data_IF_837580956204
#
_entry.id   IF_837580956204
#
_cell.length_a   1.000
_cell.length_b   1.000
_cell.length_c   1.000
_cell.angle_alpha   90.00
_cell.angle_beta   90.00
_cell.angle_gamma   90.00
#
_symmetry.space_group_name_H-M   'P 1'
#
loop_
_entity.id
_entity.type
_entity.pdbx_description
1 polymer ?
#
# COMPACT_ATOMS: atom_id res chain seq x y z
N UNK A 1 -13.75 3.39 -10.83
CA UNK A 1 -11.85 3.63 -10.72
C UNK A 1 -11.35 2.46 -11.16
N UNK A 2 -10.35 2.59 -12.40
CA UNK A 2 -9.60 1.63 -12.80
C UNK A 2 -7.77 1.65 -12.19
N UNK A 3 -7.58 0.87 -11.16
CA UNK A 3 -6.62 1.06 -10.61
C UNK A 3 -5.11 1.06 -11.78
N UNK A 4 -5.08 0.46 -12.33
CA UNK A 4 -3.86 0.51 -13.24
C UNK A 4 -3.87 1.74 -14.10
N UNK A 5 -4.73 2.20 -14.46
CA UNK A 5 -5.06 3.80 -15.34
C UNK A 5 -4.53 4.89 -14.14
N UNK A 6 -5.55 4.74 -12.89
CA UNK A 6 -4.80 5.81 -12.11
C UNK A 6 -3.45 5.88 -11.52
N UNK A 7 -2.93 4.77 -11.57
CA UNK A 7 -1.55 4.91 -11.00
C UNK A 7 -0.52 5.25 -11.94
N UNK A 8 -1.11 5.41 -13.38
CA UNK A 8 -0.27 6.13 -14.70
C UNK A 8 -0.80 7.27 -14.18
N UNK A 9 -2.17 7.92 -13.70
CA UNK A 9 -2.00 9.25 -14.22
C UNK A 9 -1.02 10.01 -12.92
N UNK A 10 -0.99 8.79 -11.94
CA UNK A 10 -0.79 9.57 -10.87
C UNK A 10 1.20 9.78 -10.71
N UNK A 11 2.03 9.10 -11.90
CA UNK A 11 3.01 9.18 -12.07
C UNK A 11 3.45 10.16 -12.96
N UNK A 12 2.42 10.43 -14.20
CA UNK A 12 2.00 11.49 -14.92
C UNK A 12 2.33 12.84 -14.19
N UNK A 13 1.18 13.14 -13.29
CA UNK A 13 1.28 14.48 -12.49
C UNK A 13 2.74 14.63 -11.60
N UNK A 14 3.25 13.24 -11.44
CA UNK A 14 4.83 13.25 -10.29
C UNK A 14 5.62 14.24 -11.39
N UNK A 15 5.74 13.99 -12.76
CA UNK A 15 6.53 14.39 -14.12
C UNK A 15 6.10 15.32 -14.38
N UNK A 16 4.95 15.84 -14.23
CA UNK A 16 4.14 17.10 -14.45
C UNK A 16 5.42 18.64 -13.56
N UNK A 17 5.09 17.96 -12.23
CA UNK A 17 5.15 18.99 -11.02
C UNK A 17 6.85 18.93 -11.18
N UNK A 18 7.46 17.86 -11.87
CA UNK A 18 9.11 17.62 -11.16
C UNK A 18 9.04 17.28 -10.29
N UNK A 19 8.10 16.27 -9.28
CA UNK A 19 8.41 15.58 -8.56
C UNK A 19 9.66 14.35 -8.27
N UNK A 20 9.96 13.78 -6.87
CA UNK A 20 10.77 12.63 -7.08
C UNK A 20 10.35 11.69 -8.24
N UNK A 21 10.80 11.15 -8.85
CA UNK A 21 10.29 9.56 -9.25
C UNK A 21 11.65 8.54 -9.62
N UNK A 22 12.89 8.69 -8.97
CA UNK A 22 13.68 8.38 -9.26
C UNK A 22 14.23 7.61 -8.01
N UNK A 23 14.26 8.22 -6.82
CA UNK A 23 14.81 7.99 -5.39
C UNK A 23 13.32 7.19 -4.68
N UNK A 24 13.89 5.86 -4.68
CA UNK A 24 12.99 4.72 -4.29
C UNK A 24 12.49 4.80 -2.86
N UNK A 25 14.14 5.34 -1.79
CA UNK A 25 14.34 5.17 -0.55
C UNK A 25 13.20 6.54 0.00
N UNK A 26 13.68 7.40 -0.64
CA UNK A 26 12.87 8.87 -0.14
C UNK A 26 11.28 8.43 -0.70
N UNK A 27 10.54 8.01 -1.70
CA UNK A 27 9.23 7.66 -2.01
C UNK A 27 8.98 6.65 -0.82
N UNK A 28 9.71 5.62 -0.15
CA UNK A 28 9.09 4.77 0.90
C UNK A 28 8.86 5.90 2.20
N UNK A 29 9.92 6.54 2.27
CA UNK A 29 10.09 7.66 3.66
C UNK A 29 9.13 8.37 3.75
N UNK A 30 8.46 9.39 2.27
CA UNK A 30 7.06 10.09 2.32
C UNK A 30 6.23 9.24 2.58
N UNK A 31 5.81 7.62 1.44
CA UNK A 31 5.12 6.99 2.52
C UNK A 31 4.83 7.18 3.80
N UNK A 32 6.11 6.48 4.75
CA UNK A 32 5.67 6.44 6.17
C UNK A 32 5.12 7.82 6.65
N UNK A 33 5.68 8.58 6.47
CA UNK A 33 5.27 10.22 6.55
C UNK A 33 3.59 10.70 6.63
N UNK A 34 2.89 10.01 5.18
CA UNK A 34 1.56 10.45 4.96
C UNK A 34 0.41 9.19 5.92
N UNK A 35 1.21 7.99 6.05
CA UNK A 35 0.62 7.04 7.13
C UNK A 35 1.00 7.59 8.68
N UNK A 36 1.51 8.30 9.15
CA UNK A 36 1.63 8.84 10.50
C UNK A 36 1.07 9.96 10.04
N UNK A 37 0.81 10.87 9.27
CA UNK A 37 -0.56 12.15 9.38
C UNK A 37 -1.65 11.43 9.26
N UNK A 38 -2.17 10.43 8.78
CA UNK A 38 -3.63 9.86 8.71
C UNK A 38 -3.87 9.49 10.23
N UNK A 39 -3.02 8.59 10.87
CA UNK A 39 -2.89 8.04 12.47
C UNK A 39 -3.25 9.54 13.06
N UNK A 40 -2.22 10.60 12.89
CA UNK A 40 -2.04 11.78 13.96
C UNK A 40 -4.06 12.52 13.35
N UNK A 41 -3.99 12.46 12.58
CA UNK A 41 -5.64 12.83 12.14
C UNK A 41 -6.68 12.29 12.69
N UNK A 42 -6.62 11.13 12.86
CA UNK A 42 -7.29 10.25 13.29
C UNK A 42 -7.33 10.50 15.02
N UNK A 43 -6.33 10.19 15.13
CA UNK A 43 -6.46 10.46 17.10
C UNK A 43 -6.53 11.50 17.45
N UNK A 44 -6.44 12.98 16.80
CA UNK A 44 -7.33 13.98 17.02
C UNK A 44 -8.98 14.37 16.57
N UNK A 45 -9.02 13.03 16.19
CA UNK A 45 -10.49 13.32 15.77
C UNK A 45 -10.54 14.43 14.36
N UNK A 46 -9.92 14.50 13.42
CA UNK A 46 -9.85 15.68 12.65
C UNK A 46 -10.83 15.12 11.57
N UNK A 47 -11.50 15.60 10.77
CA UNK A 47 -12.43 15.41 9.63
C UNK A 47 -11.14 14.96 8.26
N UNK A 48 -10.01 14.93 8.49
CA UNK A 48 -9.05 15.19 7.37
C UNK A 48 -9.20 13.39 7.15
N UNK A 49 -9.78 12.23 7.89
CA UNK A 49 -8.46 10.98 7.94
C UNK A 49 -9.18 10.19 6.59
N UNK A 50 -9.76 10.70 6.31
CA UNK A 50 -10.59 9.90 4.65
C UNK A 50 -8.99 10.57 3.50
N UNK A 51 -9.00 12.39 3.48
CA UNK A 51 -8.08 12.65 2.56
C UNK A 51 -7.09 11.78 2.91
N UNK A 52 -6.54 11.89 4.25
CA UNK A 52 -4.93 11.13 4.48
C UNK A 52 -5.07 10.00 4.19
N UNK A 53 -5.97 8.91 4.39
CA UNK A 53 -5.95 7.40 3.40
C UNK A 53 -6.29 7.71 2.23
N UNK A 54 -6.38 8.64 1.55
CA UNK A 54 -6.33 8.71 -0.07
C UNK A 54 -4.87 9.10 -0.46
N UNK A 55 -3.96 9.70 0.60
CA UNK A 55 -2.90 10.09 0.40
C UNK A 55 -1.97 9.15 0.79
N UNK A 56 -1.98 7.90 1.19
CA UNK A 56 -1.41 6.88 1.53
C UNK A 56 -1.44 6.35 0.08
N UNK A 57 -2.67 6.09 -0.34
CA UNK A 57 -2.57 5.14 -1.52
C UNK A 57 -2.34 5.27 -2.56
N UNK A 58 -2.27 7.13 -2.74
CA UNK A 58 -1.74 7.50 -4.03
C UNK A 58 0.00 7.87 -3.73
N UNK A 59 0.51 7.56 -3.01
CA UNK A 59 2.08 7.76 -2.68
C UNK A 59 2.32 5.79 -3.01
N UNK A 60 1.56 4.68 -2.75
CA UNK A 60 1.44 3.85 -2.89
C UNK A 60 1.10 3.42 -3.94
N UNK A 61 0.52 3.85 -4.90
CA UNK A 61 0.04 3.69 -6.56
C UNK A 61 1.10 4.26 -6.93
N UNK A 62 1.93 5.95 -7.13
CA UNK A 62 2.92 6.45 -7.17
C UNK A 62 4.03 5.70 -7.73
N UNK A 63 4.51 4.70 -5.97
CA UNK A 63 5.72 3.96 -5.58
C UNK A 63 5.73 2.92 -6.75
N UNK A 64 5.01 2.21 -6.56
CA UNK A 64 4.20 0.92 -7.61
C UNK A 64 4.46 1.05 -9.61
N UNK A 65 4.67 2.67 -9.67
CA UNK A 65 4.35 2.70 -11.12
C UNK A 65 5.99 2.54 -11.12
N UNK A 66 6.84 3.92 -10.26
CA UNK A 66 8.37 4.20 -10.21
C UNK A 66 8.67 2.33 -10.38
N UNK A 67 8.38 1.88 -9.60
CA UNK A 67 9.11 0.70 -9.58
C UNK A 67 8.49 -0.73 -10.67
N UNK A 68 7.74 -0.16 -11.58
CA UNK A 68 7.24 -1.26 -12.89
C UNK A 68 6.00 -2.13 -11.96
N UNK A 69 5.40 -2.14 -11.27
CA UNK A 69 4.77 -3.09 -10.55
C UNK A 69 3.27 -3.02 -11.01
N UNK A 70 2.51 -3.39 -11.47
CA UNK A 70 1.00 -3.43 -11.20
C UNK A 70 0.45 -3.96 -10.46
N UNK A 71 -0.03 -2.90 -9.17
CA UNK A 71 -0.27 -2.66 -8.02
C UNK A 71 -1.92 -3.52 -7.67
N UNK A 72 -2.15 -3.08 -8.83
CA UNK A 72 -3.87 -4.06 -9.10
C UNK A 72 -3.65 -5.62 -9.29
N UNK A 73 -2.98 -5.84 -9.77
CA UNK A 73 -2.98 -7.55 -9.79
C UNK A 73 -2.36 -7.90 -8.87
N UNK A 74 -1.60 -7.47 -7.95
CA UNK A 74 -0.76 -8.36 -7.01
C UNK A 74 -2.08 -7.83 -5.77
N UNK A 75 -2.49 -6.58 -5.78
CA UNK A 75 -3.67 -6.79 -4.57
C UNK A 75 -4.64 -8.25 -5.29
N UNK A 76 -5.24 -8.50 -6.47
CA UNK A 76 -6.23 -9.15 -6.84
C UNK A 76 -5.14 -10.65 -6.18
N UNK A 77 -4.07 -10.73 -6.69
CA UNK A 77 -3.51 -12.25 -6.25
C UNK A 77 -3.68 -12.62 -5.07
N UNK A 78 -3.11 -11.40 -3.60
CA UNK A 78 -2.74 -11.39 -2.66
C UNK A 78 -4.19 -11.31 -1.79
N UNK A 79 -4.91 -11.29 -2.65
CA UNK A 79 -6.33 -11.35 -1.88
C UNK A 79 -7.16 -12.42 -2.00
N UNK A 80 -6.84 -13.18 -3.39
CA UNK A 80 -6.75 -15.07 -3.54
C UNK A 80 -6.22 -15.71 -2.28
N UNK A 81 -4.85 -15.03 -2.68
CA UNK A 81 -3.86 -16.05 -1.15
C UNK A 81 -4.80 -16.29 0.46
N UNK A 82 -4.96 -14.64 0.62
CA UNK A 82 -5.51 -13.96 2.01
C UNK A 82 -6.51 -14.84 2.35
N UNK A 83 -7.72 -15.06 0.86
CA UNK A 83 -9.01 -15.74 1.15
C UNK A 83 -8.62 -17.27 1.87
N UNK A 84 -7.48 -18.09 0.77
CA UNK A 84 -7.81 -19.54 1.08
C UNK A 84 -6.73 -19.82 2.55
N UNK A 85 -6.16 -18.87 2.80
CA UNK A 85 -5.39 -19.12 4.08
C UNK A 85 -6.37 -19.53 5.52
N UNK A 86 -5.56 -20.53 6.08
CA UNK A 86 -6.51 -21.14 7.19
C UNK A 86 -5.28 -20.94 8.60
N UNK A 87 -6.05 -20.10 9.48
CA UNK A 87 -5.34 -20.09 10.80
C UNK A 87 -6.03 -20.96 11.88
N UNK A 88 -5.13 -21.44 13.01
CA UNK A 88 -5.70 -21.70 14.18
C UNK A 88 -5.24 -21.05 15.22
N UNK A 89 -5.81 -21.37 16.40
CA UNK A 89 -5.08 -20.88 17.06
C UNK A 89 -3.93 -21.84 18.25
N UNK A 90 -2.86 -20.92 18.34
CA UNK A 90 -1.48 -21.77 18.97
C UNK A 90 -1.34 -21.06 20.28
N UNK A 91 -1.59 -21.33 21.60
CA UNK A 91 -1.18 -20.98 22.58
C UNK A 91 -1.67 -19.12 22.59
N UNK A 92 -3.08 -19.09 22.08
CA UNK A 92 -3.66 -17.93 21.99
C UNK A 92 -3.31 -17.02 21.38
N UNK A 93 -2.59 -17.53 20.13
CA UNK A 93 -2.54 -16.55 18.85
C UNK A 93 -2.62 -17.30 17.79
N UNK A 94 -3.39 -16.42 16.86
CA UNK A 94 -3.97 -16.69 15.52
C UNK A 94 -2.39 -17.41 14.57
N UNK A 95 -2.12 -17.93 13.96
CA UNK A 95 -1.34 -18.74 13.21
C UNK A 95 -1.88 -19.22 12.17
N UNK A 96 -0.80 -18.95 10.76
CA UNK A 96 -1.10 -19.42 9.66
C UNK A 96 -1.11 -20.99 9.73
N UNK A 97 -1.50 -21.85 8.96
CA UNK A 97 -1.05 -23.23 8.83
C UNK A 97 0.02 -23.49 7.80
N UNK A 98 0.75 -24.77 7.84
CA UNK A 98 1.76 -24.78 7.04
C UNK A 98 1.96 -24.51 5.55
N UNK A 99 0.61 -24.84 5.30
CA UNK A 99 0.26 -24.64 3.62
C UNK A 99 0.35 -23.52 3.27
N UNK A 100 0.94 -22.23 3.59
CA UNK A 100 1.41 -21.22 2.78
C UNK A 100 2.12 -21.28 1.69
N UNK A 101 1.70 -21.08 0.34
CA UNK A 101 2.85 -21.58 -0.63
C UNK A 101 4.18 -20.56 -0.62
N UNK A 102 4.06 -19.49 -0.64
CA UNK A 102 4.98 -18.41 -0.73
C UNK A 102 6.16 -18.78 0.62
N UNK A 103 6.98 -18.42 0.59
CA UNK A 103 8.24 -18.19 1.68
C UNK A 103 8.14 -16.72 2.01
N UNK A 104 9.14 -16.74 3.03
CA UNK A 104 9.56 -15.05 3.38
C UNK A 104 8.42 -14.32 3.66
N UNK A 105 7.04 -15.13 4.16
CA UNK A 105 6.17 -13.98 4.26
C UNK A 105 6.59 -12.86 5.69
N UNK A 106 6.21 -11.83 5.15
CA UNK A 106 6.59 -11.02 6.10
C UNK A 106 4.99 -10.26 6.59
#
# INVERSE_FOLDING_TARGET
MKMKETQKEIYQNKLDKGFNVTDVNKEFCLLYGEVAEAYDAWRKKRETVGEELADIAIYLMGLSEILGIDLESEIEKKVAVNRDRVYQLVDGVLRKTTDDPTPCQR
#
